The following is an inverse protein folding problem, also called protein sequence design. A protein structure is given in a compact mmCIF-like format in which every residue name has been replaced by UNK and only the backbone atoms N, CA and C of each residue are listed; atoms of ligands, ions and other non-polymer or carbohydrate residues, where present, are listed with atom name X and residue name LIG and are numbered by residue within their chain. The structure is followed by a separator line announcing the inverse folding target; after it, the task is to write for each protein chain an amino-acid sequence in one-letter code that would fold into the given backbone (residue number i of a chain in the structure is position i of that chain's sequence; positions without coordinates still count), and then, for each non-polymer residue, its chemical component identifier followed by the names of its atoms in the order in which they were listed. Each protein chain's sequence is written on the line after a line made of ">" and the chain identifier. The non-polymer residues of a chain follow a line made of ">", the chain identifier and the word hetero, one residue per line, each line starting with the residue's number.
data_IF_501643005780
#
_entry.id   IF_501643005780
#
_cell.length_a   1.000
_cell.length_b   1.000
_cell.length_c   1.000
_cell.angle_alpha   90.00
_cell.angle_beta   90.00
_cell.angle_gamma   90.00
#
_symmetry.space_group_name_H-M   'P 1'
#
loop_
_entity.id
_entity.type
_entity.pdbx_description
1 polymer ?
#
# COMPACT_ATOMS: atom_id res chain seq x y z
N UNK A 1 -15.71 -16.06 6.16
CA UNK A 1 -14.48 -17.58 5.86
C UNK A 1 -14.07 -16.78 4.40
N UNK A 2 -12.75 -17.10 4.45
CA UNK A 2 -11.87 -16.95 3.12
C UNK A 2 -12.24 -17.64 2.14
N UNK A 3 -11.84 -16.99 1.03
CA UNK A 3 -12.19 -17.71 -0.01
C UNK A 3 -10.50 -18.00 -0.66
N UNK A 4 -10.42 -19.20 -1.67
CA UNK A 4 -9.12 -19.47 -1.95
C UNK A 4 -8.98 -18.70 -3.70
N UNK A 5 -7.91 -17.86 -3.49
CA UNK A 5 -7.69 -17.27 -4.97
C UNK A 5 -6.42 -17.40 -5.03
N UNK A 6 -6.43 -17.81 -6.41
CA UNK A 6 -5.23 -17.63 -7.18
C UNK A 6 -4.93 -16.98 -7.90
N UNK A 7 -3.75 -16.28 -7.78
CA UNK A 7 -3.17 -14.96 -9.06
C UNK A 7 -1.86 -15.34 -9.24
N UNK A 8 -1.62 -14.56 -10.68
CA UNK A 8 -0.39 -14.89 -11.23
C UNK A 8 0.98 -14.11 -11.08
N UNK A 9 2.06 -14.06 -10.32
CA UNK A 9 2.88 -12.70 -9.97
C UNK A 9 4.26 -13.69 -10.59
N UNK A 10 4.87 -12.47 -11.77
CA UNK A 10 5.74 -12.98 -12.73
C UNK A 10 6.10 -14.72 -13.12
N UNK A 11 4.66 -14.98 -13.75
CA UNK A 11 4.40 -16.13 -14.12
C UNK A 11 4.30 -17.51 -13.61
N UNK A 12 4.08 -17.18 -12.01
CA UNK A 12 3.79 -18.37 -10.92
C UNK A 12 2.66 -17.83 -10.37
N UNK A 13 1.93 -18.90 -10.25
CA UNK A 13 0.83 -19.25 -9.89
C UNK A 13 0.40 -19.32 -8.06
N UNK A 14 0.36 -18.38 -7.45
CA UNK A 14 -0.17 -17.97 -5.40
C UNK A 14 -1.35 -17.91 -5.70
N UNK A 15 -1.64 -19.42 -4.22
CA UNK A 15 -2.80 -19.17 -4.12
C UNK A 15 -2.91 -18.22 -2.38
N UNK A 16 -3.90 -17.16 -2.37
CA UNK A 16 -4.37 -16.71 -0.83
C UNK A 16 -5.98 -16.84 -1.04
N UNK A 17 -5.42 -16.72 0.44
CA UNK A 17 -6.97 -16.65 1.05
C UNK A 17 -7.30 -15.46 1.70
N UNK A 18 -8.48 -14.95 1.17
CA UNK A 18 -9.34 -13.57 1.49
C UNK A 18 -10.79 -13.42 1.36
N UNK A 19 -11.57 -12.82 2.02
CA UNK A 19 -12.82 -12.42 1.32
C UNK A 19 -13.29 -11.83 -0.10
N UNK A 20 -12.41 -10.51 -0.53
CA UNK A 20 -12.10 -9.98 -1.60
C UNK A 20 -11.48 -10.57 -2.76
N UNK A 21 -11.93 -11.43 -3.74
CA UNK A 21 -11.39 -11.26 -4.52
C UNK A 21 -10.91 -10.90 -5.69
N UNK A 22 -11.80 -10.00 -5.89
CA UNK A 22 -11.23 -8.29 -6.77
C UNK A 22 -10.01 -7.83 -6.23
N UNK A 23 -10.09 -7.60 -4.97
CA UNK A 23 -9.13 -7.18 -3.74
C UNK A 23 -7.98 -7.32 -4.50
N UNK A 24 -8.09 -8.87 -4.05
CA UNK A 24 -6.85 -9.76 -3.74
C UNK A 24 -5.86 -10.12 -5.55
N UNK A 25 -6.64 -10.11 -6.52
CA UNK A 25 -6.41 -9.93 -7.77
C UNK A 25 -5.60 -8.42 -8.18
N UNK A 26 -6.41 -7.71 -7.92
CA UNK A 26 -6.15 -6.10 -8.12
C UNK A 26 -4.67 -5.96 -7.77
N UNK A 27 -4.41 -6.49 -6.51
CA UNK A 27 -3.17 -6.13 -5.82
C UNK A 27 -2.14 -7.48 -6.10
N UNK A 28 -2.60 -8.28 -6.91
CA UNK A 28 -1.20 -9.41 -7.64
C UNK A 28 -1.15 -8.56 -8.82
N UNK A 29 -1.95 -7.78 -9.75
CA UNK A 29 -2.02 -7.31 -10.66
C UNK A 29 -0.54 -6.49 -9.93
N UNK A 30 -0.75 -5.41 -9.33
CA UNK A 30 -0.39 -4.21 -8.99
C UNK A 30 1.18 -4.61 -9.05
N UNK A 31 1.25 -5.66 -8.27
CA UNK A 31 2.66 -6.67 -7.58
C UNK A 31 3.46 -6.66 -8.62
N UNK A 32 3.18 -7.77 -9.30
CA UNK A 32 3.35 -8.25 -10.73
C UNK A 32 3.54 -6.75 -11.71
N UNK A 33 3.16 -5.94 -11.85
CA UNK A 33 3.54 -4.89 -12.86
C UNK A 33 4.64 -3.88 -12.12
N UNK A 34 4.80 -3.69 -10.60
CA UNK A 34 5.44 -2.80 -10.11
C UNK A 34 7.10 -3.76 -10.01
N UNK A 35 7.26 -4.73 -10.28
CA UNK A 35 8.47 -6.08 -10.10
C UNK A 35 8.90 -6.09 -11.72
N UNK A 36 8.11 -6.35 -13.02
CA UNK A 36 8.17 -6.05 -13.98
C UNK A 36 8.95 -4.91 -14.38
N UNK A 37 8.55 -3.53 -13.91
CA UNK A 37 9.11 -2.24 -14.10
C UNK A 37 10.23 -1.95 -13.60
N UNK A 38 10.67 -2.52 -12.51
CA UNK A 38 11.90 -2.93 -11.64
C UNK A 38 12.89 -3.50 -12.49
N UNK A 39 12.58 -4.68 -12.85
CA UNK A 39 13.14 -5.67 -13.87
C UNK A 39 13.84 -4.80 -15.35
N UNK A 40 12.57 -4.45 -16.04
CA UNK A 40 12.94 -3.54 -17.00
C UNK A 40 13.65 -2.21 -17.01
N UNK A 41 13.46 -1.13 -15.82
CA UNK A 41 14.39 0.09 -15.45
C UNK A 41 15.40 0.15 -15.02
N UNK A 42 15.75 -0.87 -14.15
CA UNK A 42 16.99 -1.40 -13.89
C UNK A 42 18.22 -2.32 -14.70
N UNK A 43 17.14 -3.01 -15.19
CA UNK A 43 17.91 -4.29 -15.92
C UNK A 43 18.36 -5.59 -14.82
N UNK A 44 17.59 -5.78 -13.75
CA UNK A 44 18.26 -6.56 -12.88
C UNK A 44 17.91 -8.19 -13.28
N UNK A 45 18.76 -9.09 -13.23
CA UNK A 45 18.40 -10.32 -14.01
C UNK A 45 17.79 -11.02 -12.46
N UNK A 46 18.90 -10.94 -11.47
CA UNK A 46 17.97 -11.90 -9.93
C UNK A 46 16.77 -10.99 -9.36
N UNK A 47 15.93 -12.24 -10.12
CA UNK A 47 14.64 -11.71 -9.31
C UNK A 47 14.10 -11.84 -8.28
N UNK A 48 15.05 -12.33 -7.04
CA UNK A 48 15.16 -11.90 -5.91
C UNK A 48 15.22 -10.05 -5.45
N UNK A 49 16.32 -9.86 -6.07
CA UNK A 49 17.04 -8.88 -5.72
C UNK A 49 16.03 -7.29 -6.42
N UNK A 50 14.41 -7.70 -7.67
CA UNK A 50 13.81 -7.05 -8.07
C UNK A 50 12.59 -7.09 -7.67
N UNK A 51 12.65 -8.34 -6.68
CA UNK A 51 11.29 -8.35 -5.33
C UNK A 51 11.60 -7.02 -4.60
N UNK A 52 13.05 -7.45 -4.07
CA UNK A 52 13.20 -6.39 -2.86
C UNK A 52 13.28 -4.76 -3.51
N UNK A 53 13.91 -4.98 -4.04
CA UNK A 53 13.47 -3.40 -5.16
C UNK A 53 12.41 -2.58 -5.36
N UNK A 54 11.57 -3.29 -5.57
CA UNK A 54 9.62 -3.60 -6.01
C UNK A 54 9.34 -2.83 -4.05
N UNK A 55 9.13 -3.84 -3.63
CA UNK A 55 8.75 -3.89 -2.04
C UNK A 55 9.24 -2.20 -1.60
N UNK A 56 10.79 -2.33 -1.20
CA UNK A 56 11.43 -0.83 -1.03
C UNK A 56 10.71 0.61 -1.90
N UNK A 57 10.15 0.18 -3.38
CA UNK A 57 9.92 1.30 -3.82
C UNK A 57 8.11 1.33 -3.45
N UNK A 58 7.43 0.62 -3.18
CA UNK A 58 5.92 0.30 -2.70
C UNK A 58 6.36 1.22 -1.26
N UNK A 59 6.88 0.71 -0.78
CA UNK A 59 6.68 1.05 1.16
C UNK A 59 6.85 2.61 0.96
N UNK A 60 8.06 2.93 0.38
CA UNK A 60 8.33 4.47 0.09
C UNK A 60 6.78 5.13 -0.43
N UNK A 61 6.75 4.76 -1.50
CA UNK A 61 5.41 5.62 -2.08
C UNK A 61 4.22 5.01 -0.69
N UNK A 62 4.21 4.07 -0.20
CA UNK A 62 3.70 3.83 1.18
C UNK A 62 3.47 4.87 2.23
N UNK A 63 4.68 5.00 2.61
CA UNK A 63 5.45 6.15 3.80
C UNK A 63 5.35 7.50 3.34
N UNK A 64 4.98 7.71 1.99
CA UNK A 64 4.87 8.92 1.64
C UNK A 64 3.24 9.63 1.19
N UNK A 65 2.29 8.57 1.27
CA UNK A 65 1.47 8.61 1.29
C UNK A 65 0.55 9.09 2.60
N UNK A 66 1.39 8.46 3.15
CA UNK A 66 1.02 8.28 4.96
C UNK A 66 1.10 10.27 4.96
N UNK A 67 2.21 9.87 5.36
CA UNK A 67 2.87 11.14 5.18
C UNK A 67 2.17 12.52 4.96
N UNK A 68 1.48 12.62 4.04
CA UNK A 68 0.29 13.69 3.31
C UNK A 68 -0.76 13.77 4.26
N UNK A 69 -1.14 11.93 4.08
CA UNK A 69 -2.47 12.22 4.66
C UNK A 69 -2.68 13.10 5.97
N UNK A 70 -1.52 12.33 7.00
CA UNK A 70 -1.10 12.98 8.37
C UNK A 70 -1.18 14.34 8.10
N UNK A 71 -0.53 15.05 7.35
CA UNK A 71 -0.39 16.39 6.84
C UNK A 71 -1.80 17.28 7.17
N UNK A 72 -2.61 16.32 5.87
CA UNK A 72 -3.92 17.06 5.53
C UNK A 72 -4.78 17.18 6.86
N UNK A 73 -4.81 15.95 7.67
CA UNK A 73 -5.72 15.91 8.97
C UNK A 73 -5.46 17.03 9.86
N UNK A 74 -4.09 17.45 10.20
CA UNK A 74 -3.57 18.05 10.93
C UNK A 74 -3.90 19.44 10.74
N UNK A 75 -4.09 20.05 9.42
CA UNK A 75 -4.32 21.05 8.70
C UNK A 75 -5.72 21.60 9.04
N UNK A 76 -6.53 19.88 9.09
CA UNK A 76 -7.94 20.29 9.15
C UNK A 76 -8.07 20.53 10.18
N UNK A 77 -7.90 19.67 11.40
CA UNK A 77 -7.68 19.64 12.75
C UNK A 77 -7.72 21.35 13.55
N UNK A 78 -6.00 21.80 12.78
CA UNK A 78 -6.24 23.43 13.37
C UNK A 78 -7.15 24.14 12.81
N UNK A 79 -7.55 24.32 11.56
CA UNK A 79 -8.40 25.09 11.02
C UNK A 79 -10.60 25.16 11.56
N UNK A 80 -10.21 23.32 11.94
CA UNK A 80 -11.73 23.06 13.13
C UNK A 80 -11.45 23.98 14.38
N UNK A 81 -10.12 23.62 15.06
CA UNK A 81 -10.17 24.17 16.43
C UNK A 81 -10.41 25.85 16.42
N UNK A 82 -10.02 26.66 15.18
CA UNK A 82 -9.95 28.10 15.09
C UNK A 82 -11.23 28.30 14.84
N UNK A 83 -12.39 27.42 13.98
CA UNK A 83 -13.77 27.83 13.97
C UNK A 83 -14.54 27.83 15.15
N UNK A 84 -14.12 26.53 15.70
CA UNK A 84 -14.82 26.11 16.75
C UNK A 84 -14.42 25.30 18.11
N UNK A 85 -14.59 25.63 19.22
CA UNK A 85 -14.39 24.02 20.42
C UNK A 85 -14.68 23.10 19.92
N UNK A 86 -13.92 21.98 18.77
CA UNK A 86 -14.59 20.63 18.55
C UNK A 86 -13.36 19.63 19.12
N UNK A 87 -14.34 18.86 19.91
CA UNK A 87 -13.51 17.71 20.27
C UNK A 87 -13.64 16.75 19.02
N UNK A 88 -12.40 16.82 18.51
CA UNK A 88 -12.50 16.00 17.51
C UNK A 88 -11.34 14.73 17.87
N UNK A 89 -11.71 13.44 17.47
CA UNK A 89 -11.41 12.31 18.08
C UNK A 89 -10.46 12.00 17.75
N UNK A 90 -9.05 11.73 18.42
CA UNK A 90 -7.79 11.05 18.38
C UNK A 90 -7.71 9.56 17.79
N UNK A 91 -8.74 9.18 17.23
CA UNK A 91 -8.45 7.58 17.37
C UNK A 91 -8.22 7.49 15.67
N UNK A 92 -8.44 8.12 15.00
CA UNK A 92 -8.35 8.01 13.97
C UNK A 92 -6.67 8.12 13.53
N UNK A 93 -5.67 8.68 14.49
CA UNK A 93 -4.38 8.81 14.58
C UNK A 93 -3.80 7.74 14.90
N UNK A 94 -4.49 6.94 15.67
CA UNK A 94 -4.28 5.68 16.42
C UNK A 94 -3.67 4.62 15.17
N UNK A 95 -4.99 4.30 14.44
CA UNK A 95 -4.53 3.60 13.02
C UNK A 95 -3.40 3.59 12.40
N UNK A 96 -2.74 4.81 12.50
CA UNK A 96 -2.02 4.62 11.32
C UNK A 96 -0.58 4.35 12.34
N UNK A 97 -0.56 4.29 13.90
CA UNK A 97 0.73 4.01 14.17
C UNK A 97 0.85 2.48 14.74
N UNK A 98 1.43 1.67 13.72
CA UNK A 98 1.74 0.44 14.15
C UNK A 98 3.12 0.18 14.73
#
# INVERSE_FOLDING_TARGET
>A
MGKKVEVVILNQPYTFVGEDEERIVRVAEFVDGRIRDVIKDYRIVNTLNAIIMAMMRIADEYLEVKLTVEKVEDQTLRLLQKVEEFDVPCGVRDRWQT
#
